data_IF_897620918457
#
_entry.id   IF_897620918457
#
_cell.length_a   1.000
_cell.length_b   1.000
_cell.length_c   1.000
_cell.angle_alpha   90.00
_cell.angle_beta   90.00
_cell.angle_gamma   90.00
#
_symmetry.space_group_name_H-M   'P 1'
#
loop_
_entity.id
_entity.type
_entity.pdbx_description
1 polymer ?
#
# COMPACT_ATOMS: atom_id res chain seq x y z
N UNK A 1 46.38 -10.13 -9.30
CA UNK A 1 45.68 -10.19 -10.65
C UNK A 1 44.27 -10.35 -10.68
N UNK A 2 44.08 -11.85 -10.34
CA UNK A 2 42.69 -12.16 -9.92
C UNK A 2 41.44 -11.57 -9.49
N UNK A 3 41.76 -11.17 -8.09
CA UNK A 3 40.90 -10.42 -7.01
C UNK A 3 40.36 -9.18 -7.48
N UNK A 4 41.53 -8.82 -8.46
CA UNK A 4 40.64 -7.45 -9.13
C UNK A 4 39.71 -7.41 -10.22
N UNK A 5 40.08 -8.22 -10.56
CA UNK A 5 39.47 -8.27 -12.26
C UNK A 5 37.88 -9.07 -11.47
N UNK A 6 37.51 -9.59 -10.36
CA UNK A 6 36.68 -10.36 -10.01
C UNK A 6 35.53 -9.33 -9.06
N UNK A 7 36.26 -8.20 -8.74
CA UNK A 7 35.63 -7.11 -8.25
C UNK A 7 35.17 -5.86 -9.34
N UNK A 8 35.97 -5.85 -10.40
CA UNK A 8 35.46 -5.03 -11.54
C UNK A 8 34.33 -6.06 -12.15
N UNK A 9 34.44 -7.18 -12.32
CA UNK A 9 33.31 -7.49 -13.05
C UNK A 9 31.83 -7.88 -12.24
N UNK A 10 32.22 -7.54 -10.87
CA UNK A 10 30.54 -7.45 -10.07
C UNK A 10 30.19 -6.25 -10.05
N UNK A 11 31.20 -5.03 -9.83
CA UNK A 11 30.91 -3.73 -9.72
C UNK A 11 30.18 -3.42 -11.12
N UNK A 12 30.81 -4.13 -12.25
CA UNK A 12 30.08 -3.54 -13.81
C UNK A 12 28.54 -4.18 -13.95
N UNK A 13 28.27 -5.75 -13.19
CA UNK A 13 26.96 -6.08 -13.35
C UNK A 13 25.80 -5.82 -12.22
N UNK A 14 26.24 -4.83 -11.18
CA UNK A 14 25.66 -4.62 -9.85
C UNK A 14 25.52 -3.01 -11.08
N UNK A 15 26.38 -2.47 -11.74
CA UNK A 15 26.35 -1.07 -12.03
C UNK A 15 25.02 -1.41 -13.15
N UNK A 16 24.98 -2.83 -13.75
CA UNK A 16 24.19 -3.22 -15.30
C UNK A 16 22.76 -3.37 -14.66
N UNK A 17 22.45 -3.76 -13.57
CA UNK A 17 21.53 -4.45 -12.88
C UNK A 17 20.67 -3.08 -12.52
N UNK A 18 21.72 -1.86 -11.57
CA UNK A 18 21.41 -1.16 -11.50
C UNK A 18 20.17 0.12 -12.44
N UNK A 19 20.91 0.15 -13.37
CA UNK A 19 20.00 0.34 -14.50
C UNK A 19 18.93 0.32 -14.88
N UNK A 20 18.63 -0.72 -14.95
CA UNK A 20 17.13 -1.47 -15.32
C UNK A 20 16.45 -1.55 -14.13
N UNK A 21 16.90 -0.91 -12.92
CA UNK A 21 15.51 -0.64 -11.65
C UNK A 21 15.60 0.46 -11.82
N UNK A 22 14.57 1.13 -10.75
CA UNK A 22 13.80 2.08 -10.18
C UNK A 22 13.17 3.26 -11.39
N UNK A 23 14.41 4.80 -11.37
CA UNK A 23 13.90 5.98 -12.10
C UNK A 23 13.61 5.38 -13.91
N UNK A 24 14.78 4.54 -14.56
CA UNK A 24 14.84 3.99 -15.38
C UNK A 24 13.57 3.19 -15.60
N UNK A 25 12.69 2.52 -15.36
CA UNK A 25 12.15 1.15 -15.33
C UNK A 25 11.12 1.72 -16.25
N UNK A 26 10.39 3.10 -16.07
CA UNK A 26 9.26 3.71 -17.34
C UNK A 26 10.02 3.93 -18.82
N UNK A 27 11.18 3.74 -18.43
CA UNK A 27 11.60 4.15 -20.09
C UNK A 27 11.76 2.88 -20.59
N UNK A 28 12.26 1.77 -19.89
CA UNK A 28 12.90 0.15 -20.66
C UNK A 28 11.14 -0.08 -20.75
N UNK A 29 10.29 0.01 -19.36
CA UNK A 29 8.96 -0.39 -19.87
C UNK A 29 8.57 -0.46 -21.59
N UNK A 30 8.61 1.06 -21.56
CA UNK A 30 8.12 2.28 -22.53
C UNK A 30 8.88 1.35 -24.57
N UNK A 31 9.98 1.03 -23.95
CA UNK A 31 11.33 0.30 -24.80
C UNK A 31 11.02 -1.20 -25.25
N UNK A 32 10.18 -1.56 -24.20
CA UNK A 32 10.00 -3.03 -24.64
C UNK A 32 8.68 -3.20 -24.96
N UNK A 33 7.66 -2.55 -24.58
CA UNK A 33 6.18 -2.14 -25.51
C UNK A 33 6.24 -2.07 -26.76
N UNK A 34 7.47 -1.32 -27.33
CA UNK A 34 7.80 -1.20 -28.36
C UNK A 34 8.22 -2.15 -29.41
N UNK A 35 9.06 -2.98 -28.52
CA UNK A 35 10.07 -4.41 -29.33
C UNK A 35 8.74 -5.24 -29.19
N UNK A 36 7.20 -5.60 -28.56
CA UNK A 36 6.63 -6.03 -28.57
C UNK A 36 5.64 -5.98 -29.67
N UNK A 37 5.63 -4.67 -30.10
CA UNK A 37 5.16 -4.18 -31.43
C UNK A 37 5.98 -4.56 -32.30
N UNK A 38 7.17 -4.09 -32.86
CA UNK A 38 7.71 -4.25 -33.95
C UNK A 38 9.16 -4.11 -33.47
N UNK A 39 9.78 -5.20 -33.48
CA UNK A 39 11.25 -5.50 -33.07
C UNK A 39 12.34 -4.68 -33.86
N UNK A 40 12.06 -4.09 -34.84
CA UNK A 40 12.44 -4.09 -36.11
C UNK A 40 13.11 -2.01 -36.02
N UNK A 41 11.56 -1.42 -34.95
CA UNK A 41 12.21 -0.24 -33.91
C UNK A 41 12.48 -0.09 -33.46
N UNK A 42 13.69 -1.09 -32.86
CA UNK A 42 14.29 -0.64 -31.35
C UNK A 42 15.49 -0.94 -31.86
N UNK A 43 16.91 -0.90 -31.27
CA UNK A 43 17.87 -0.66 -31.50
C UNK A 43 18.23 -2.08 -31.17
N UNK A 44 19.69 -2.41 -31.92
CA UNK A 44 20.02 -4.23 -31.89
C UNK A 44 20.30 -4.45 -30.85
N UNK A 45 21.42 -3.87 -30.00
CA UNK A 45 21.25 -4.05 -28.46
C UNK A 45 20.24 -4.35 -27.65
N UNK A 46 19.26 -3.93 -27.45
CA UNK A 46 17.98 -3.59 -26.87
C UNK A 46 17.04 -5.03 -27.41
N UNK A 47 17.23 -5.52 -28.89
CA UNK A 47 16.85 -6.64 -29.55
C UNK A 47 17.05 -7.86 -28.87
N UNK A 48 18.74 -8.43 -28.92
CA UNK A 48 18.90 -8.89 -28.63
C UNK A 48 19.56 -9.03 -27.15
N UNK A 49 19.19 -7.93 -26.17
CA UNK A 49 18.60 -8.13 -25.01
C UNK A 49 17.35 -8.97 -24.42
N UNK A 50 16.48 -8.08 -25.21
CA UNK A 50 15.00 -8.90 -24.82
C UNK A 50 14.23 -10.15 -25.56
N UNK A 51 15.16 -10.69 -26.80
CA UNK A 51 15.31 -12.06 -26.75
C UNK A 51 15.79 -13.18 -26.11
N UNK A 52 16.71 -12.80 -25.05
CA UNK A 52 17.05 -13.48 -24.37
C UNK A 52 16.55 -13.30 -22.88
N UNK A 53 15.33 -13.11 -22.95
CA UNK A 53 14.64 -12.79 -21.74
C UNK A 53 13.78 -14.22 -20.93
N UNK A 54 14.08 -14.45 -20.09
CA UNK A 54 13.05 -15.31 -19.93
C UNK A 54 12.06 -15.83 -19.67
N UNK A 55 10.89 -16.14 -20.87
CA UNK A 55 9.58 -16.06 -20.73
C UNK A 55 8.98 -17.32 -19.73
N UNK A 56 8.07 -16.59 -18.72
CA UNK A 56 7.74 -17.59 -18.00
C UNK A 56 6.78 -18.81 -18.75
N UNK A 57 6.83 -19.99 -18.54
CA UNK A 57 6.28 -20.92 -18.89
C UNK A 57 4.75 -20.97 -19.01
N UNK A 58 4.35 -20.12 -18.48
CA UNK A 58 2.91 -20.09 -18.75
C UNK A 58 2.57 -19.17 -19.70
N UNK A 59 3.57 -18.45 -20.39
CA UNK A 59 3.49 -17.42 -21.54
C UNK A 59 4.30 -17.64 -22.80
N UNK A 60 3.27 -17.62 -23.94
CA UNK A 60 4.37 -17.75 -25.06
C UNK A 60 4.77 -16.50 -25.66
N UNK A 61 4.23 -15.66 -24.89
CA UNK A 61 4.74 -14.39 -25.73
C UNK A 61 4.63 -13.22 -24.51
N UNK A 62 5.67 -12.55 -24.65
CA UNK A 62 5.86 -11.08 -23.70
C UNK A 62 4.60 -10.05 -23.87
N UNK A 63 3.57 -10.01 -22.79
CA UNK A 63 2.51 -9.47 -22.29
C UNK A 63 2.71 -7.59 -22.58
N UNK A 64 1.81 -7.07 -23.67
CA UNK A 64 2.57 -5.49 -23.41
C UNK A 64 1.48 -5.04 -21.64
N UNK A 65 2.41 -3.83 -21.33
CA UNK A 65 1.97 -3.54 -20.31
C UNK A 65 0.33 -2.65 -20.29
N UNK A 66 0.95 -1.78 -21.41
CA UNK A 66 -0.30 -1.15 -21.49
C UNK A 66 -2.11 -1.86 -22.37
N UNK A 67 -1.76 -2.94 -22.64
CA UNK A 67 -3.11 -3.85 -22.66
C UNK A 67 -3.75 -4.16 -21.58
N UNK A 68 -2.75 -4.68 -20.41
CA UNK A 68 -2.85 -4.79 -19.20
C UNK A 68 -3.68 -3.85 -18.42
N UNK A 69 -3.06 -2.39 -18.46
CA UNK A 69 -3.90 -1.05 -18.22
C UNK A 69 -4.89 -1.14 -18.78
N UNK A 70 -4.93 -1.31 -19.80
CA UNK A 70 -6.71 -1.28 -20.91
C UNK A 70 -7.14 -2.36 -20.21
N UNK A 71 -7.10 -3.24 -19.88
CA UNK A 71 -7.85 -4.63 -19.63
C UNK A 71 -7.99 -4.06 -18.11
N UNK A 72 -7.62 -3.47 -17.06
CA UNK A 72 -7.95 -3.25 -15.76
C UNK A 72 -8.95 -2.47 -15.83
N UNK A 73 -8.44 -1.05 -17.16
CA UNK A 73 -9.31 0.14 -16.86
C UNK A 73 -11.25 -0.36 -17.80
N UNK A 74 -11.06 -1.49 -18.19
CA UNK A 74 -12.25 -1.59 -19.34
C UNK A 74 -13.22 -3.01 -18.21
N UNK A 75 -11.92 -3.60 -17.08
CA UNK A 75 -12.61 -4.79 -16.61
C UNK A 75 -13.57 -4.21 -15.08
N UNK A 76 -15.07 -4.90 -15.87
CA UNK A 76 -16.10 -4.58 -15.07
C UNK A 76 -16.09 -4.88 -13.59
N UNK A 77 -14.96 -5.62 -12.75
CA UNK A 77 -14.55 -5.30 -11.66
C UNK A 77 -14.58 -4.33 -10.84
N UNK A 78 -13.52 -3.59 -11.50
CA UNK A 78 -13.10 -2.08 -11.00
C UNK A 78 -14.38 -1.44 -11.79
N UNK A 79 -14.76 -0.96 -12.87
CA UNK A 79 -16.04 0.00 -13.21
C UNK A 79 -17.64 -0.15 -13.01
N UNK A 80 -17.46 -1.73 -12.04
CA UNK A 80 -19.01 -1.70 -11.16
C UNK A 80 -18.83 -1.15 -9.67
N UNK A 81 -17.92 0.06 -9.81
CA UNK A 81 -18.56 1.59 -9.39
C UNK A 81 -19.43 1.54 -10.37
N UNK A 82 -20.62 1.50 -10.48
CA UNK A 82 -21.28 2.14 -11.15
C UNK A 82 -21.13 3.47 -10.27
N UNK A 83 -21.51 4.33 -11.15
CA UNK A 83 -22.06 5.69 -10.41
C UNK A 83 -23.43 5.35 -10.33
N UNK A 84 -23.28 4.87 -8.93
CA UNK A 84 -24.55 5.28 -8.16
C UNK A 84 -24.80 7.01 -8.55
N UNK A 85 -25.91 7.56 -8.98
CA UNK A 85 -26.28 8.78 -8.08
C UNK A 85 -26.08 8.54 -6.81
N UNK A 86 -25.25 8.75 -6.17
CA UNK A 86 -25.21 9.04 -5.02
C UNK A 86 -25.33 10.44 -4.59
N UNK A 87 -26.33 10.95 -3.86
CA UNK A 87 -26.88 12.01 -3.08
C UNK A 87 -25.18 12.95 -2.60
N UNK A 88 -24.97 14.15 -2.82
CA UNK A 88 -24.18 14.38 -2.38
C UNK A 88 -23.99 14.03 -0.82
N UNK A 89 -25.02 14.44 -0.24
CA UNK A 89 -25.19 14.04 1.20
C UNK A 89 -24.71 12.79 1.49
N UNK A 90 -24.95 11.61 0.56
CA UNK A 90 -24.37 10.04 0.77
C UNK A 90 -23.22 9.52 0.49
N UNK A 91 -22.57 10.50 -0.30
CA UNK A 91 -20.88 10.69 -0.88
C UNK A 91 -20.13 11.43 0.38
N UNK A 92 -21.13 12.71 1.17
CA UNK A 92 -20.25 12.89 1.95
C UNK A 92 -20.16 11.82 3.31
N UNK A 93 -21.31 11.59 3.64
CA UNK A 93 -21.64 10.24 4.66
C UNK A 93 -20.12 9.10 4.43
N UNK A 94 -20.45 8.72 3.10
CA UNK A 94 -19.48 7.46 3.01
C UNK A 94 -17.83 8.31 3.40
N UNK A 95 -17.59 9.09 2.67
CA UNK A 95 -16.14 9.82 2.77
C UNK A 95 -15.50 10.08 4.40
N UNK A 96 -16.97 10.13 5.54
CA UNK A 96 -17.05 10.53 6.88
C UNK A 96 -16.82 9.17 7.55
N UNK A 97 -17.28 8.58 6.95
CA UNK A 97 -17.25 6.78 7.63
C UNK A 97 -15.94 6.30 7.84
N UNK A 98 -15.51 6.46 5.86
CA UNK A 98 -13.73 6.57 5.75
C UNK A 98 -12.99 6.54 6.45
N UNK A 99 -13.12 8.14 6.43
CA UNK A 99 -12.13 8.90 7.90
C UNK A 99 -12.32 8.81 9.06
N UNK A 100 -13.42 8.38 9.72
CA UNK A 100 -13.84 7.71 10.61
C UNK A 100 -12.96 6.23 10.83
N UNK A 101 -12.88 5.38 10.13
CA UNK A 101 -12.22 4.57 9.80
C UNK A 101 -10.61 4.06 10.00
N UNK A 102 -10.09 4.90 9.68
CA UNK A 102 -8.73 5.67 9.48
C UNK A 102 -8.65 5.74 11.34
N UNK A 103 -9.27 6.78 11.50
CA UNK A 103 -8.85 7.20 12.82
C UNK A 103 -9.15 6.13 13.78
N UNK A 104 -10.08 4.75 13.91
CA UNK A 104 -10.47 4.17 14.67
C UNK A 104 -8.86 2.96 14.74
N UNK A 105 -8.28 2.73 13.42
CA UNK A 105 -7.15 1.70 13.18
C UNK A 105 -6.38 2.83 14.22
N UNK A 106 -5.99 3.91 13.89
CA UNK A 106 -4.81 4.95 14.83
C UNK A 106 -5.02 4.62 16.08
N UNK A 107 -6.47 4.70 16.75
CA UNK A 107 -6.73 5.00 18.05
C UNK A 107 -6.37 3.24 18.42
N UNK A 108 -6.82 2.40 17.76
CA UNK A 108 -6.18 0.69 18.59
C UNK A 108 -5.26 0.73 18.30
N UNK A 109 -4.01 1.10 17.19
CA UNK A 109 -2.82 1.12 17.03
C UNK A 109 -2.07 1.88 18.66
N UNK A 110 -2.67 2.81 19.08
CA UNK A 110 -2.21 4.01 20.27
C UNK A 110 -2.35 2.99 20.98
N UNK A 111 -3.64 2.75 21.46
CA UNK A 111 -3.70 1.70 22.68
C UNK A 111 -2.83 0.38 22.56
N UNK A 112 -2.53 -0.05 21.67
CA UNK A 112 -1.43 -1.14 21.67
C UNK A 112 -0.01 -1.15 22.28
N UNK A 113 0.19 0.29 21.55
CA UNK A 113 1.99 0.83 22.36
C UNK A 113 1.90 1.75 23.38
N UNK A 114 0.78 2.26 23.67
CA UNK A 114 0.66 3.24 24.60
C UNK A 114 -0.24 2.76 26.22
N UNK A 115 -1.05 1.70 25.89
CA UNK A 115 -2.05 2.27 26.58
C UNK A 115 -1.49 1.24 28.22
N UNK A 116 -0.56 0.83 28.28
CA UNK A 116 0.26 0.09 29.59
C UNK A 116 0.58 1.59 29.69
N UNK A 117 0.79 2.87 30.02
CA UNK A 117 0.52 4.30 30.51
C UNK A 117 -0.82 4.29 31.21
N UNK A 118 -1.82 4.28 30.63
CA UNK A 118 -3.27 4.44 31.55
C UNK A 118 -3.92 3.66 32.01
N UNK A 119 -3.58 2.24 31.97
CA UNK A 119 -3.54 0.69 32.45
C UNK A 119 -3.11 1.09 34.50
N UNK A 120 -4.30 0.60 35.14
CA UNK A 120 -4.50 0.35 36.76
C UNK A 120 -3.77 -0.49 36.73
N UNK A 121 -2.30 -1.02 36.79
CA UNK A 121 -1.42 -2.01 36.98
C UNK A 121 -1.04 -1.66 38.53
N UNK A 122 -1.67 -0.67 39.10
CA UNK A 122 -1.12 -0.30 41.07
C UNK A 122 -2.24 -0.94 41.85
N UNK A 123 -1.85 -2.62 42.48
CA UNK A 123 -3.24 -3.20 43.57
C UNK A 123 -2.93 -1.75 44.79
N UNK A 124 -1.94 -0.93 44.80
CA UNK A 124 -2.24 -0.29 46.27
C UNK A 124 -3.01 0.87 45.81
N UNK A 125 -3.46 0.89 45.08
CA UNK A 125 -4.43 2.13 44.29
C UNK A 125 -3.41 3.48 44.03
N UNK A 126 -3.83 4.63 43.58
CA UNK A 126 -3.34 5.61 43.29
C UNK A 126 -3.10 6.54 43.93
N UNK A 127 -1.93 6.25 44.77
CA UNK A 127 -1.58 7.43 45.22
C UNK A 127 -0.76 8.75 45.10
N UNK A 128 -0.21 8.67 43.56
CA UNK A 128 -0.14 10.11 43.14
C UNK A 128 -0.48 9.92 41.54
N UNK A 129 -1.36 9.61 41.47
CA UNK A 129 -1.82 10.24 40.03
C UNK A 129 -1.50 12.05 39.29
N UNK A 130 0.22 11.51 39.34
CA UNK A 130 0.37 13.34 38.43
C UNK A 130 -0.38 13.75 37.67
N UNK A 131 -0.86 14.79 37.17
CA UNK A 131 -1.76 14.85 36.74
C UNK A 131 -2.06 15.27 34.95
N UNK A 132 -0.37 14.69 34.49
CA UNK A 132 0.35 14.99 33.22
C UNK A 132 0.20 13.42 32.73
N UNK A 133 -0.23 12.41 33.40
CA UNK A 133 -0.73 11.32 32.85
C UNK A 133 -1.76 10.83 31.83
N UNK A 134 -2.42 11.95 31.45
CA UNK A 134 -3.28 12.08 30.51
C UNK A 134 -2.70 12.03 28.82
N UNK A 135 -2.65 10.83 28.40
CA UNK A 135 -2.01 10.90 26.94
C UNK A 135 -3.50 11.14 25.84
N UNK A 136 -3.40 12.37 25.42
CA UNK A 136 -3.88 12.43 24.65
C UNK A 136 -4.43 11.72 23.65
N UNK A 137 -3.60 11.26 22.83
CA UNK A 137 -3.54 10.35 21.30
C UNK A 137 -4.44 8.85 22.45
N UNK A 138 -4.45 8.95 23.36
CA UNK A 138 -5.31 7.39 24.14
C UNK A 138 -6.54 8.29 24.08
N UNK A 139 -7.39 9.41 24.38
CA UNK A 139 -8.68 10.22 23.78
C UNK A 139 -9.38 9.92 22.59
N UNK A 140 -10.65 9.85 22.92
CA UNK A 140 -11.65 9.56 21.70
C UNK A 140 -11.64 11.04 20.87
N UNK A 141 -11.76 12.38 21.36
CA UNK A 141 -11.69 13.63 21.01
C UNK A 141 -9.97 13.57 20.33
N UNK A 142 -9.12 13.27 20.23
CA UNK A 142 -8.10 13.67 19.72
C UNK A 142 -8.29 13.44 18.54
N UNK A 143 -8.66 11.98 18.06
CA UNK A 143 -9.19 11.98 16.64
C UNK A 143 -10.45 12.48 16.01
N UNK A 144 -11.47 12.87 16.83
CA UNK A 144 -12.38 13.27 16.39
C UNK A 144 -13.63 12.42 16.27
N UNK A 145 -13.56 11.40 17.20
CA UNK A 145 -14.50 10.39 17.28
C UNK A 145 -15.17 10.65 18.68
N UNK A 146 -15.63 11.46 19.25
CA UNK A 146 -16.30 11.76 20.82
C UNK A 146 -17.93 12.07 20.08
N UNK A 147 -17.90 12.50 18.45
CA UNK A 147 -19.78 12.60 18.24
C UNK A 147 -19.87 11.34 17.86
N UNK A 148 -19.73 10.34 17.68
CA UNK A 148 -19.75 9.17 16.95
C UNK A 148 -20.51 8.28 17.48
N UNK A 149 -22.01 8.12 17.96
CA UNK A 149 -23.02 7.21 18.39
C UNK A 149 -22.47 6.00 18.02
N UNK A 150 -22.56 5.20 19.26
CA UNK A 150 -22.67 3.38 19.32
C UNK A 150 -23.49 2.81 18.42
N UNK A 151 -23.77 2.97 17.34
CA UNK A 151 -25.00 2.03 16.61
C UNK A 151 -24.03 1.92 15.05
N UNK A 152 -22.61 3.10 14.82
CA UNK A 152 -22.34 2.56 13.53
C UNK A 152 -20.84 1.60 13.84
N UNK A 153 -21.04 0.41 12.83
CA UNK A 153 -20.09 -0.60 12.74
C UNK A 153 -19.32 -0.59 11.83
N UNK A 154 -17.76 -0.50 12.34
CA UNK A 154 -16.21 -0.26 11.75
C UNK A 154 -15.69 -1.63 11.57
N UNK A 155 -14.98 -2.24 11.16
CA UNK A 155 -13.97 -2.72 10.52
C UNK A 155 -12.54 -3.14 11.40
N UNK A 156 -12.67 -3.72 11.96
CA UNK A 156 -11.03 -3.72 12.51
C UNK A 156 -9.88 -4.23 11.79
N UNK A 157 -9.79 -4.41 10.56
CA UNK A 157 -9.18 -4.76 9.24
C UNK A 157 -8.47 -5.99 9.97
N UNK A 158 -7.03 -6.18 9.65
CA UNK A 158 -6.19 -7.42 10.02
C UNK A 158 -5.65 -7.78 11.27
N UNK A 159 -6.72 -6.72 12.36
CA UNK A 159 -5.87 -7.79 13.75
C UNK A 159 -7.02 -9.09 13.80
N UNK A 160 -6.35 -10.21 13.63
CA UNK A 160 -6.58 -11.75 13.31
C UNK A 160 -7.62 -11.99 14.23
N UNK A 161 -8.58 -11.32 15.14
CA UNK A 161 -9.18 -12.28 16.17
C UNK A 161 -10.49 -10.83 16.57
N UNK A 162 -10.54 -9.94 15.65
CA UNK A 162 -11.84 -9.04 16.20
C UNK A 162 -12.57 -8.97 15.26
N UNK A 163 -13.84 -9.06 15.67
CA UNK A 163 -15.28 -8.76 14.46
C UNK A 163 -15.25 -7.74 14.32
N UNK A 164 -15.94 -6.86 12.80
CA UNK A 164 -16.57 -5.40 13.39
C UNK A 164 -17.36 -5.48 14.46
N UNK A 165 -16.92 -4.23 15.03
CA UNK A 165 -17.77 -3.93 16.54
C UNK A 165 -17.74 -2.50 16.76
N UNK A 166 -18.39 -1.95 17.52
CA UNK A 166 -19.20 -0.78 17.95
C UNK A 166 -18.10 -0.03 18.69
N UNK A 167 -18.40 1.47 19.00
CA UNK A 167 -17.10 2.17 19.53
C UNK A 167 -18.01 2.83 21.26
N UNK A 168 -18.25 1.51 21.78
CA UNK A 168 -18.68 1.76 23.09
C UNK A 168 -18.04 1.21 23.84
#
# INVERSE_FOLDING_TARGET
>A
MRHQQLLRNMMEESRRESLLEGENATYIDMLYERYLQDPILVDSSWRDYFSNLPIPADLQQGIRHSEVMQQFRTDELFNHVKPCQVNGADLQRAVETERHQIHIIQLIKAYRVLGHLEADTNPLGKLHQQPHSHCDELTLSYYRLDHLQGDDVFDTGDFFLIKPATIQ
#
